data_IF_578385236424
#
_entry.id   IF_578385236424
#
_cell.length_a   1.000
_cell.length_b   1.000
_cell.length_c   1.000
_cell.angle_alpha   90.00
_cell.angle_beta   90.00
_cell.angle_gamma   90.00
#
_symmetry.space_group_name_H-M   'P 1'
#
loop_
_entity.id
_entity.type
_entity.pdbx_description
1 polymer ?
#
# COMPACT_ATOMS: atom_id res chain seq x y z
N UNK A 1 -23.03 -9.95 10.30
CA UNK A 1 -22.46 -10.08 8.99
C UNK A 1 -20.74 -10.07 9.19
N UNK A 2 -20.31 -10.91 9.03
CA UNK A 2 -18.99 -11.35 8.79
C UNK A 2 -17.90 -11.29 7.77
N UNK A 3 -17.30 -10.52 7.60
CA UNK A 3 -16.24 -10.54 6.27
C UNK A 3 -14.87 -11.27 6.46
N UNK A 4 -15.21 -12.63 5.71
CA UNK A 4 -14.17 -13.88 5.49
C UNK A 4 -12.84 -13.00 5.45
N UNK A 5 -11.86 -13.62 6.56
CA UNK A 5 -10.46 -13.27 6.01
C UNK A 5 -9.98 -14.54 6.51
N UNK A 6 -9.64 -15.24 5.56
CA UNK A 6 -9.24 -16.59 6.50
C UNK A 6 -9.77 -17.46 7.08
N UNK A 7 -9.55 -18.10 8.02
CA UNK A 7 -10.40 -19.09 8.60
C UNK A 7 -10.69 -18.26 9.84
N UNK A 8 -10.24 -16.85 10.34
CA UNK A 8 -10.79 -15.85 11.72
C UNK A 8 -11.22 -15.15 10.86
N UNK A 9 -12.58 -14.78 11.06
CA UNK A 9 -13.17 -13.59 10.94
C UNK A 9 -13.05 -12.47 11.80
N UNK A 10 -12.95 -11.25 11.45
CA UNK A 10 -13.08 -9.98 12.17
C UNK A 10 -14.75 -9.97 11.94
N UNK A 11 -15.15 -9.93 13.49
CA UNK A 11 -16.69 -9.57 13.95
C UNK A 11 -16.97 -8.05 13.77
N UNK A 12 -17.82 -8.19 13.03
CA UNK A 12 -18.36 -6.63 13.07
C UNK A 12 -18.53 -5.86 14.64
N UNK A 13 -19.10 -7.13 15.27
CA UNK A 13 -19.11 -6.51 16.90
C UNK A 13 -18.10 -5.81 17.51
N UNK A 14 -16.25 -6.54 17.10
CA UNK A 14 -14.98 -5.84 17.25
C UNK A 14 -14.89 -4.21 16.51
N UNK A 15 -15.57 -4.13 15.50
CA UNK A 15 -15.64 -3.06 14.55
C UNK A 15 -16.24 -2.10 15.49
N UNK A 16 -17.39 -2.26 15.87
CA UNK A 16 -18.34 -1.31 16.29
C UNK A 16 -18.01 -1.00 17.70
N UNK A 17 -17.49 -1.73 18.15
CA UNK A 17 -16.36 -1.10 19.83
C UNK A 17 -15.28 0.14 18.80
N UNK A 18 -14.88 0.32 17.64
CA UNK A 18 -13.99 1.42 17.67
C UNK A 18 -15.10 2.71 17.29
N UNK A 19 -16.10 2.07 17.04
CA UNK A 19 -16.93 3.63 17.06
C UNK A 19 -17.76 4.16 18.10
N UNK A 20 -17.12 3.64 19.43
CA UNK A 20 -18.04 4.05 20.92
C UNK A 20 -17.59 5.37 21.05
N UNK A 21 -18.13 6.27 21.72
CA UNK A 21 -18.07 7.17 22.42
C UNK A 21 -16.75 7.70 23.00
N UNK A 22 -16.08 8.69 22.71
CA UNK A 22 -14.76 9.19 23.38
C UNK A 22 -14.51 8.66 24.59
N UNK A 23 -13.48 7.81 24.76
CA UNK A 23 -13.43 7.21 26.26
C UNK A 23 -13.88 5.78 26.50
N UNK A 24 -15.04 5.41 25.48
CA UNK A 24 -15.50 4.15 25.90
C UNK A 24 -14.81 3.39 24.53
N UNK A 25 -14.78 4.02 23.54
CA UNK A 25 -14.41 3.25 22.19
C UNK A 25 -12.90 2.75 22.70
N UNK A 26 -12.98 1.61 21.57
CA UNK A 26 -11.43 0.40 21.91
C UNK A 26 -10.68 0.57 20.55
N UNK A 27 -9.32 -0.01 20.20
CA UNK A 27 -9.21 -0.10 19.50
C UNK A 27 -9.37 -1.70 18.71
N UNK A 28 -8.84 -1.54 17.47
CA UNK A 28 -9.41 -3.03 17.10
C UNK A 28 -8.85 -4.36 17.56
N UNK A 29 -8.92 -5.31 17.48
CA UNK A 29 -8.60 -6.47 17.89
C UNK A 29 -7.00 -6.67 17.19
N UNK A 30 -6.11 -7.21 18.33
CA UNK A 30 -4.96 -7.52 18.34
C UNK A 30 -4.61 -8.48 16.63
N UNK A 31 -5.28 -8.79 16.84
CA UNK A 31 -4.73 -10.06 15.34
C UNK A 31 -5.38 -9.49 14.11
N UNK A 32 -6.21 -7.39 14.55
CA UNK A 32 -6.06 -6.79 12.87
C UNK A 32 -4.62 -6.51 12.59
N UNK A 33 -3.75 -6.32 13.60
CA UNK A 33 -2.15 -5.90 13.48
C UNK A 33 -0.98 -7.07 13.32
N UNK A 34 -1.61 -8.18 13.41
CA UNK A 34 -0.43 -9.00 13.10
C UNK A 34 -0.69 -10.37 12.11
N UNK A 35 -1.99 -10.42 11.74
CA UNK A 35 -2.45 -11.36 10.95
C UNK A 35 -2.10 -11.28 9.43
N UNK A 36 -1.48 -12.02 8.88
CA UNK A 36 -0.58 -11.89 7.41
C UNK A 36 -2.17 -12.21 6.27
N UNK A 37 -3.40 -12.86 6.86
CA UNK A 37 -4.46 -12.17 5.84
C UNK A 37 -5.31 -11.32 5.96
N UNK A 38 -5.43 -10.51 7.45
CA UNK A 38 -5.26 -8.95 7.04
C UNK A 38 -4.94 -8.40 6.48
N UNK A 39 -3.55 -8.20 6.28
CA UNK A 39 -2.18 -7.77 5.43
C UNK A 39 -2.89 -7.82 3.68
N UNK A 40 -3.39 -8.78 3.62
CA UNK A 40 -3.08 -9.27 2.17
C UNK A 40 -5.01 -8.46 1.51
N UNK A 41 -5.75 -8.54 2.84
CA UNK A 41 -7.05 -7.79 2.55
C UNK A 41 -6.53 -6.59 2.33
N UNK A 42 -5.67 -5.60 3.30
CA UNK A 42 -5.34 -4.16 3.16
C UNK A 42 -4.61 -4.28 1.86
N UNK A 43 -3.62 -4.98 1.47
CA UNK A 43 -2.98 -4.77 0.28
C UNK A 43 -4.01 -5.10 -1.14
N UNK A 44 -4.99 -5.83 -1.25
CA UNK A 44 -5.33 -5.73 -2.44
C UNK A 44 -7.33 -4.66 -2.16
N UNK A 45 -7.40 -4.47 -0.85
CA UNK A 45 -8.62 -3.32 -0.53
C UNK A 45 -8.64 -2.08 -0.36
N UNK A 46 -6.87 -1.71 -0.07
CA UNK A 46 -6.92 -0.57 0.23
C UNK A 46 -5.64 -0.47 -0.77
N UNK A 47 -4.56 -0.67 -0.50
CA UNK A 47 -3.01 0.30 -0.83
C UNK A 47 -3.31 -0.06 -2.44
N UNK A 48 -3.74 -1.20 -3.19
CA UNK A 48 -3.55 -1.66 -4.54
C UNK A 48 -4.72 -0.38 -4.89
N UNK A 49 -5.37 -0.32 -4.70
CA UNK A 49 -6.73 0.55 -5.02
C UNK A 49 -6.37 2.62 -4.32
N UNK A 50 -6.28 2.66 -3.55
CA UNK A 50 -6.46 4.07 -2.75
C UNK A 50 -5.19 5.01 -3.05
N UNK A 51 -5.20 6.43 -3.36
CA UNK A 51 -4.10 7.19 -3.26
C UNK A 51 -2.81 6.92 -2.48
N UNK A 52 -1.80 6.38 -2.47
CA UNK A 52 -0.68 6.73 -1.61
C UNK A 52 0.35 7.46 -1.87
N UNK A 53 0.64 8.02 -0.55
CA UNK A 53 1.96 8.78 -0.53
C UNK A 53 3.37 8.36 -0.82
N UNK A 54 4.06 8.38 -1.74
CA UNK A 54 4.80 7.09 -1.87
C UNK A 54 6.70 7.91 -1.68
N UNK A 55 6.52 9.01 -1.80
CA UNK A 55 7.69 9.74 -0.94
C UNK A 55 7.66 11.19 -1.59
N UNK A 56 8.64 12.41 -1.20
CA UNK A 56 8.65 13.94 -1.65
C UNK A 56 9.06 13.99 -2.87
N UNK A 57 8.36 14.99 -3.39
CA UNK A 57 8.96 15.91 -5.09
C UNK A 57 10.15 16.14 -5.19
N UNK A 58 10.71 16.72 -3.37
CA UNK A 58 11.92 16.95 -3.39
C UNK A 58 13.28 15.63 -3.71
N UNK A 59 12.72 14.50 -3.47
CA UNK A 59 13.76 13.10 -3.01
C UNK A 59 13.68 12.91 -5.05
N UNK A 60 13.11 13.26 -5.58
CA UNK A 60 13.92 13.44 -7.43
C UNK A 60 13.94 14.93 -7.76
N UNK A 61 14.63 15.89 -7.53
CA UNK A 61 14.49 17.52 -8.04
C UNK A 61 14.98 17.99 -8.96
N UNK A 62 15.70 16.62 -10.64
CA UNK A 62 16.12 16.71 -11.17
C UNK A 62 15.67 16.06 -12.64
N UNK A 63 15.58 16.09 -13.78
CA UNK A 63 14.79 15.27 -14.63
C UNK A 63 15.74 14.36 -14.98
N UNK A 64 15.08 13.11 -14.75
CA UNK A 64 16.41 11.43 -15.15
C UNK A 64 15.97 11.01 -13.89
N UNK A 65 15.76 11.99 -12.80
CA UNK A 65 16.08 11.05 -11.03
C UNK A 65 15.22 10.24 -11.20
N UNK A 66 15.15 9.52 -10.08
CA UNK A 66 13.75 8.13 -9.63
C UNK A 66 14.67 7.64 -8.73
N UNK A 67 13.81 6.85 -7.68
CA UNK A 67 13.26 6.17 -6.82
C UNK A 67 12.77 4.96 -7.27
N UNK A 68 12.71 3.49 -6.10
CA UNK A 68 12.22 2.62 -6.34
C UNK A 68 11.39 2.39 -5.22
N UNK A 69 9.81 1.98 -5.10
CA UNK A 69 9.02 2.11 -3.86
C UNK A 69 8.16 0.26 -4.02
N UNK A 70 8.08 -0.54 -3.04
CA UNK A 70 7.59 -1.35 -3.25
C UNK A 70 5.87 -1.41 -2.14
N UNK A 71 5.07 -1.34 -2.79
CA UNK A 71 4.01 -0.97 -2.89
C UNK A 71 2.75 -2.72 -2.75
N UNK A 72 2.19 -2.91 -1.69
CA UNK A 72 1.21 -4.15 -1.62
C UNK A 72 2.14 -5.41 -2.72
N UNK A 73 3.28 -5.63 -2.67
CA UNK A 73 3.71 -6.40 -2.95
C UNK A 73 4.60 -6.19 -4.42
N UNK A 74 3.94 -5.22 -4.93
CA UNK A 74 4.28 -4.65 -6.34
C UNK A 74 5.35 -3.57 -6.43
N UNK A 75 6.51 -3.68 -7.17
CA UNK A 75 7.46 -2.48 -7.36
C UNK A 75 7.47 -1.57 -8.34
N UNK A 76 7.39 0.06 -8.06
CA UNK A 76 7.13 0.74 -8.73
C UNK A 76 8.26 1.77 -8.87
N UNK A 77 8.63 2.38 -9.63
CA UNK A 77 9.25 2.91 -10.81
C UNK A 77 8.24 4.43 -10.07
N UNK A 78 8.93 5.59 -9.54
CA UNK A 78 8.71 6.55 -10.08
C UNK A 78 9.89 7.52 -10.02
N UNK A 79 9.91 8.21 -11.51
CA UNK A 79 10.54 9.43 -11.75
C UNK A 79 10.23 10.58 -12.23
N UNK A 80 11.15 11.48 -12.81
CA UNK A 80 10.93 12.78 -13.19
C UNK A 80 11.51 12.77 -14.61
N UNK A 81 10.60 12.70 -15.64
CA UNK A 81 10.92 13.50 -17.26
C UNK A 81 11.87 14.62 -17.24
N UNK A 82 12.35 14.90 -18.76
CA UNK A 82 12.68 15.81 -19.13
C UNK A 82 12.03 17.04 -18.92
N UNK A 83 10.68 16.97 -19.25
CA UNK A 83 9.98 18.08 -18.90
C UNK A 83 9.41 18.72 -17.19
N UNK A 84 10.03 17.71 -16.76
CA UNK A 84 10.08 17.98 -15.24
C UNK A 84 8.32 17.35 -14.34
N UNK A 85 7.90 16.68 -15.41
CA UNK A 85 6.79 16.02 -14.58
C UNK A 85 7.16 14.54 -13.83
N UNK A 86 6.41 14.13 -13.35
CA UNK A 86 6.57 13.11 -11.86
C UNK A 86 5.69 11.90 -12.91
N UNK A 87 6.22 10.95 -13.03
CA UNK A 87 5.38 9.67 -13.37
C UNK A 87 6.13 8.49 -12.43
N UNK A 88 4.98 7.68 -12.65
CA UNK A 88 5.23 6.35 -12.05
C UNK A 88 4.77 5.24 -12.85
N UNK A 89 5.85 4.45 -12.88
CA UNK A 89 5.57 2.88 -14.04
C UNK A 89 5.70 1.75 -12.94
N UNK A 90 5.14 0.58 -13.48
CA UNK A 90 5.92 -1.03 -12.73
C UNK A 90 6.93 -1.28 -12.99
N UNK A 91 7.88 -1.32 -11.62
CA UNK A 91 9.13 -2.24 -11.97
C UNK A 91 9.14 -3.43 -13.35
N UNK A 92 8.67 -3.59 -14.04
CA UNK A 92 8.34 -4.45 -15.27
C UNK A 92 8.53 -4.24 -16.40
N UNK A 93 9.01 -5.69 -17.09
CA UNK A 93 8.91 -5.41 -18.87
C UNK A 93 8.17 -5.95 -19.30
N UNK A 94 7.37 -5.41 -20.16
CA UNK A 94 6.49 -5.34 -20.98
C UNK A 94 6.45 -7.06 -21.16
N UNK A 95 7.92 -6.73 -22.06
CA UNK A 95 7.95 -8.01 -22.94
C UNK A 95 8.93 -9.32 -22.27
N UNK A 96 9.21 -9.60 -21.38
CA UNK A 96 9.97 -10.26 -20.73
C UNK A 96 9.34 -10.44 -19.42
N UNK A 97 8.95 -9.79 -18.73
CA UNK A 97 8.18 -9.67 -17.04
C UNK A 97 10.03 -9.82 -16.38
N UNK A 98 10.75 -9.08 -16.99
CA UNK A 98 12.43 -9.03 -15.88
C UNK A 98 11.74 -7.48 -15.47
N UNK A 99 12.63 -7.42 -14.40
CA UNK A 99 13.01 -6.18 -13.70
C UNK A 99 13.48 -5.10 -14.48
N UNK A 100 13.21 -4.18 -14.48
CA UNK A 100 13.67 -2.72 -15.04
C UNK A 100 14.77 -2.32 -14.45
N UNK A 101 14.58 -1.93 -13.12
CA UNK A 101 15.76 -1.32 -12.21
C UNK A 101 16.06 -2.17 -10.59
N UNK A 102 17.05 -2.43 -10.17
CA UNK A 102 17.10 -3.11 -9.62
C UNK A 102 17.19 -2.09 -7.59
N UNK A 103 18.34 -1.29 -7.99
CA UNK A 103 18.16 -0.24 -6.60
C UNK A 103 18.97 1.23 -7.55
N UNK A 104 18.44 2.26 -6.80
CA UNK A 104 18.82 3.56 -7.24
C UNK A 104 20.80 3.96 -6.53
#
# INVERSE_FOLDING_TARGET
>A
MAIEVGQRLLRVADLERTRGAFGEARTLPGEVYSSEDVLRLEQRGIFAREWLCVGREADIPKAGDWFLKEIAGDSVIVTRDAEGVINAFYNVCRHRASRLLDEP
#
